data_IF_633036300581
#
_entry.id   IF_633036300581
#
_cell.length_a   1.000
_cell.length_b   1.000
_cell.length_c   1.000
_cell.angle_alpha   90.00
_cell.angle_beta   90.00
_cell.angle_gamma   90.00
#
_symmetry.space_group_name_H-M   'P 1'
#
loop_
_entity.id
_entity.type
_entity.pdbx_description
1 polymer ?
#
# COMPACT_ATOMS: atom_id res chain seq x y z
N UNK A 1 -6.30 7.91 12.58
CA UNK A 1 -6.72 7.00 11.34
C UNK A 1 -6.36 5.93 11.75
N UNK A 2 -7.62 4.91 11.37
CA UNK A 2 -7.20 3.17 11.74
C UNK A 2 -6.44 2.26 10.22
N UNK A 3 -6.99 2.53 9.39
CA UNK A 3 -6.20 2.22 8.28
C UNK A 3 -5.05 2.76 7.40
N UNK A 4 -3.88 2.37 7.21
CA UNK A 4 -2.85 2.96 6.08
C UNK A 4 -3.40 2.07 4.56
N UNK A 5 -3.14 3.24 3.86
CA UNK A 5 -3.58 2.82 2.48
C UNK A 5 -2.45 3.17 1.39
N UNK A 6 -2.37 2.31 0.67
CA UNK A 6 -0.93 2.62 -0.22
C UNK A 6 -1.03 2.13 -1.45
N UNK A 7 -0.11 2.22 -2.35
CA UNK A 7 0.30 1.20 -3.71
C UNK A 7 1.01 -0.50 -3.62
N UNK A 8 0.69 -0.93 -4.56
CA UNK A 8 0.73 -2.36 -4.26
C UNK A 8 2.67 -2.51 -4.40
N UNK A 9 3.32 -1.12 -4.78
CA UNK A 9 4.57 -1.10 -4.61
C UNK A 9 5.10 -0.97 -3.13
N UNK A 10 4.14 -0.43 -2.18
CA UNK A 10 4.50 -0.53 -0.70
C UNK A 10 4.12 -1.98 -0.05
N UNK A 11 3.67 -3.00 -1.05
CA UNK A 11 3.08 -4.28 -0.09
C UNK A 11 4.04 -5.19 -0.02
N UNK A 12 5.04 -5.44 1.40
CA UNK A 12 6.14 -6.03 1.69
C UNK A 12 5.80 -6.54 3.12
N UNK A 13 6.50 -7.51 3.60
CA UNK A 13 6.42 -8.44 4.80
C UNK A 13 7.17 -6.92 5.66
N UNK A 14 8.13 -6.71 5.56
CA UNK A 14 8.47 -5.30 6.58
C UNK A 14 7.81 -4.18 6.91
N UNK A 15 7.26 -3.66 5.82
CA UNK A 15 5.80 -3.24 5.90
C UNK A 15 4.69 -3.12 6.21
N UNK A 16 4.40 -4.80 6.63
CA UNK A 16 3.16 -4.75 7.10
C UNK A 16 3.60 -5.03 8.52
N UNK A 17 4.66 -5.72 8.72
CA UNK A 17 5.02 -5.88 9.89
C UNK A 17 4.93 -4.51 10.93
N UNK A 18 5.49 -3.69 10.26
CA UNK A 18 6.10 -2.28 10.80
C UNK A 18 4.32 -1.44 10.89
N UNK A 19 3.64 -1.70 10.02
CA UNK A 19 2.05 -1.17 10.38
C UNK A 19 1.13 -1.60 11.22
N UNK A 20 1.64 -2.86 11.88
CA UNK A 20 0.65 -3.56 12.40
C UNK A 20 1.37 -3.70 14.02
N UNK A 21 2.74 -3.66 14.34
CA UNK A 21 3.53 -4.18 15.05
C UNK A 21 3.67 -3.04 15.72
N UNK A 22 4.34 -1.73 14.59
CA UNK A 22 4.76 -0.22 15.16
C UNK A 22 3.70 0.65 15.48
N UNK A 23 2.78 0.70 14.24
CA UNK A 23 1.80 1.97 13.94
C UNK A 23 0.06 1.00 14.93
N UNK A 24 -0.18 -0.10 15.04
CA UNK A 24 -1.35 -0.52 15.72
C UNK A 24 -2.20 -0.40 14.54
N UNK A 25 -1.99 -0.51 13.76
CA UNK A 25 -2.94 -0.12 12.42
C UNK A 25 -2.84 -1.27 11.42
N UNK A 26 -4.36 -1.23 10.68
CA UNK A 26 -4.65 -2.27 9.56
C UNK A 26 -4.10 -1.74 8.04
N UNK A 27 -3.42 -2.93 7.39
CA UNK A 27 -2.98 -2.40 6.37
C UNK A 27 -3.54 -2.21 4.57
N UNK A 28 -4.11 -1.46 4.30
CA UNK A 28 -5.06 -1.77 2.87
C UNK A 28 -4.19 -1.50 1.81
N UNK A 29 -3.34 -2.89 1.55
CA UNK A 29 -2.21 -2.04 0.55
C UNK A 29 -2.12 -3.62 -0.29
N UNK A 30 -2.29 -3.55 -1.41
CA UNK A 30 -2.26 -4.72 -1.93
C UNK A 30 -0.61 -5.50 -1.77
N UNK A 31 -0.41 -6.58 -1.82
CA UNK A 31 0.82 -7.02 -2.55
C UNK A 31 1.26 -7.04 -4.26
N UNK A 32 2.39 -6.84 -4.67
CA UNK A 32 2.65 -7.19 -6.10
C UNK A 32 1.78 -8.23 -6.87
N UNK A 33 1.72 -9.56 -6.15
CA UNK A 33 0.94 -10.38 -6.86
C UNK A 33 -0.30 -10.45 -6.94
N UNK A 34 -0.83 -9.55 -5.40
CA UNK A 34 -2.14 -9.77 -5.55
C UNK A 34 -3.10 -10.07 -6.47
N UNK A 35 -3.21 -9.25 -7.49
CA UNK A 35 -4.16 -9.09 -8.46
C UNK A 35 -4.15 -10.26 -9.53
N UNK A 36 -2.39 -10.47 -9.43
CA UNK A 36 -2.28 -11.73 -10.22
C UNK A 36 -2.95 -12.92 -9.92
N UNK A 37 -2.71 -13.44 -8.63
CA UNK A 37 -3.17 -14.37 -7.98
C UNK A 37 -4.64 -14.91 -8.20
N UNK A 38 -5.67 -13.53 -7.92
CA UNK A 38 -7.07 -13.73 -8.19
C UNK A 38 -7.51 -14.50 -9.87
N UNK A 39 -6.25 -14.48 -10.87
CA UNK A 39 -6.59 -14.82 -12.56
C UNK A 39 -6.38 -15.91 -12.19
N UNK A 40 -7.73 -16.29 -12.97
CA UNK A 40 -7.56 -18.07 -13.55
C UNK A 40 -6.55 -18.79 -14.13
N UNK A 41 -5.63 -17.86 -15.15
CA UNK A 41 -4.25 -18.72 -15.24
C UNK A 41 -3.32 -18.51 -14.21
N UNK A 42 -3.33 -17.87 -12.97
CA UNK A 42 -2.44 -18.11 -11.74
C UNK A 42 -2.79 -19.52 -11.37
N UNK A 43 -4.04 -19.26 -11.10
CA UNK A 43 -4.67 -20.86 -10.01
C UNK A 43 -4.39 -21.96 -11.03
N UNK A 44 -4.35 -22.00 -12.06
CA UNK A 44 -4.47 -23.08 -12.86
C UNK A 44 -2.77 -23.39 -13.20
N UNK A 45 -1.81 -22.80 -12.84
CA UNK A 45 -0.68 -23.13 -12.99
C UNK A 45 -0.08 -23.83 -12.34
N UNK A 46 0.36 -25.05 -12.56
CA UNK A 46 1.33 -25.89 -11.50
C UNK A 46 2.53 -25.29 -11.38
N UNK A 47 3.46 -24.41 -11.92
CA UNK A 47 4.49 -23.82 -11.39
C UNK A 47 4.58 -23.08 -10.19
N UNK A 48 3.58 -22.83 -9.80
CA UNK A 48 3.17 -22.44 -8.81
C UNK A 48 2.86 -23.15 -7.48
N UNK A 49 3.96 -23.04 -6.30
CA UNK A 49 3.73 -24.11 -5.37
C UNK A 49 2.53 -23.90 -4.73
N UNK A 50 1.95 -22.10 -4.57
CA UNK A 50 0.34 -22.06 -4.13
C UNK A 50 -0.97 -23.03 -4.69
N UNK A 51 -0.16 -23.74 -5.43
CA UNK A 51 -1.31 -24.74 -6.66
C UNK A 51 -0.49 -26.47 -6.24
N UNK A 52 0.28 -26.53 -5.62
CA UNK A 52 0.39 -27.95 -4.93
C UNK A 52 -0.07 -28.35 -3.89
N UNK A 53 -0.33 -29.77 -3.72
CA UNK A 53 -0.77 -30.05 -2.51
C UNK A 53 -0.09 -29.74 -1.39
N UNK A 54 -0.45 -29.79 -0.29
CA UNK A 54 0.21 -29.49 0.95
C UNK A 54 -0.86 -30.30 1.93
N UNK A 55 0.32 -31.62 2.66
CA UNK A 55 -0.71 -31.83 3.72
C UNK A 55 -0.23 -31.42 4.68
N UNK A 56 -1.02 -31.01 5.73
CA UNK A 56 -0.49 -30.22 7.04
C UNK A 56 -0.08 -31.27 8.26
N UNK A 57 -0.57 -32.38 8.15
CA UNK A 57 -0.45 -33.31 8.79
C UNK A 57 1.01 -34.15 8.97
N UNK A 58 1.45 -34.03 7.44
CA UNK A 58 2.83 -34.91 7.17
C UNK A 58 4.00 -33.68 6.94
N UNK A 59 3.12 -32.22 7.09
CA UNK A 59 4.52 -30.99 6.80
C UNK A 59 4.79 -32.02 5.39
N UNK A 60 4.34 -31.99 4.43
CA UNK A 60 4.74 -32.68 2.83
C UNK A 60 4.09 -31.51 2.46
N UNK A 61 4.75 -31.35 0.96
CA UNK A 61 4.16 -30.78 -0.66
C UNK A 61 4.53 -32.23 -1.67
N UNK A 62 3.69 -32.39 -2.24
CA UNK A 62 3.45 -33.23 -3.62
C UNK A 62 3.23 -31.93 -4.68
N UNK A 63 4.51 -32.29 -5.36
CA UNK A 63 4.18 -31.24 -7.12
C UNK A 63 3.13 -32.01 -7.81
N UNK A 64 3.00 -31.03 -8.89
CA UNK A 64 2.28 -31.47 -9.81
C UNK A 64 2.30 -32.80 -10.75
N UNK A 65 3.98 -32.84 -10.63
CA UNK A 65 4.05 -34.20 -11.61
C UNK A 65 4.19 -35.44 -10.49
N UNK A 66 3.61 -35.48 -8.98
CA UNK A 66 3.82 -36.13 -8.13
C UNK A 66 4.94 -36.14 -6.67
N UNK A 67 6.18 -35.68 -6.97
CA UNK A 67 6.98 -35.67 -6.38
C UNK A 67 7.05 -35.18 -5.20
N UNK A 68 7.20 -35.95 -3.64
CA UNK A 68 7.21 -35.64 -2.30
C UNK A 68 8.14 -34.50 -1.93
N UNK A 69 7.93 -33.61 -1.38
CA UNK A 69 8.84 -32.38 -0.74
C UNK A 69 8.42 -32.43 0.49
N UNK A 70 9.62 -33.04 1.30
CA UNK A 70 9.22 -33.06 2.82
C UNK A 70 10.32 -31.96 3.77
N UNK A 71 9.92 -31.62 4.54
CA UNK A 71 10.83 -30.61 5.72
C UNK A 71 11.97 -30.90 5.60
N UNK A 72 12.79 -29.66 5.66
CA UNK A 72 14.35 -29.90 5.52
C UNK A 72 15.36 -28.86 6.88
N UNK A 73 14.83 -27.95 7.00
CA UNK A 73 15.43 -26.70 7.70
C UNK A 73 14.87 -25.39 7.63
N UNK A 74 15.22 -24.57 8.89
CA UNK A 74 14.69 -23.01 8.92
C UNK A 74 15.80 -22.39 8.22
N UNK A 75 15.55 -21.78 7.31
CA UNK A 75 16.46 -20.81 6.58
C UNK A 75 16.55 -19.27 7.09
N UNK A 76 16.82 -18.75 7.66
CA UNK A 76 17.22 -16.69 7.75
C UNK A 76 17.95 -16.38 6.30
N UNK A 77 17.61 -14.67 5.91
CA UNK A 77 17.89 -14.66 4.72
C UNK A 77 18.11 -13.02 4.89
N UNK A 78 18.62 -12.50 4.92
CA UNK A 78 18.76 -10.97 4.98
C UNK A 78 19.05 -9.94 3.70
N UNK A 79 17.83 -9.40 3.54
CA UNK A 79 17.91 -8.64 2.40
C UNK A 79 18.86 -7.33 2.10
N UNK A 80 19.23 -6.52 1.31
CA UNK A 80 19.80 -5.58 1.11
C UNK A 80 19.78 -4.62 2.44
N UNK A 81 18.38 -4.42 2.52
CA UNK A 81 18.26 -3.56 3.45
C UNK A 81 18.21 -3.61 5.33
N UNK A 82 18.83 -4.97 5.52
CA UNK A 82 19.14 -5.25 6.41
C UNK A 82 17.78 -6.42 7.44
N UNK A 83 16.83 -6.28 6.57
CA UNK A 83 15.65 -6.68 6.32
C UNK A 83 15.76 -8.52 7.13
N UNK A 84 15.54 -9.02 7.88
CA UNK A 84 15.80 -10.57 7.85
C UNK A 84 14.34 -11.13 8.19
N UNK A 85 14.22 -12.62 7.10
CA UNK A 85 13.71 -12.89 6.58
C UNK A 85 13.39 -14.58 7.25
N UNK A 86 12.39 -14.92 7.83
CA UNK A 86 12.63 -16.86 8.05
C UNK A 86 11.88 -17.37 6.92
N UNK A 87 12.81 -18.42 6.26
CA UNK A 87 12.12 -19.55 5.52
C UNK A 87 11.99 -21.21 6.23
N UNK A 88 10.71 -21.62 5.61
CA UNK A 88 10.71 -22.85 5.73
C UNK A 88 11.45 -23.42 4.25
N UNK A 89 12.31 -24.51 4.42
CA UNK A 89 12.71 -24.91 3.51
C UNK A 89 12.52 -26.69 3.30
N UNK A 90 12.06 -27.06 2.40
CA UNK A 90 11.46 -28.11 1.89
C UNK A 90 12.51 -28.86 0.55
N UNK A 91 12.67 -30.09 0.70
CA UNK A 91 13.60 -30.51 -0.37
C UNK A 91 13.21 -32.07 -0.69
N UNK A 92 12.82 -32.34 -1.97
CA UNK A 92 12.64 -33.29 -2.44
C UNK A 92 13.24 -34.67 -2.04
N UNK A 93 12.10 -35.56 -1.72
CA UNK A 93 12.84 -37.09 -0.74
C UNK A 93 13.71 -37.78 -1.69
N UNK A 94 14.96 -38.10 -1.39
CA UNK A 94 16.02 -39.09 -2.34
C UNK A 94 15.75 -40.28 -2.80
N UNK A 95 14.05 -40.92 -1.97
CA UNK A 95 13.77 -42.20 -2.57
C UNK A 95 12.18 -41.86 -2.83
N UNK A 96 11.74 -42.13 -4.01
CA UNK A 96 9.97 -41.32 -4.29
C UNK A 96 9.86 -42.71 -4.29
N UNK A 97 8.31 -43.05 -4.60
CA UNK A 97 7.54 -44.29 -5.08
C UNK A 97 8.31 -44.65 -6.29
N UNK A 98 8.46 -44.15 -7.39
CA UNK A 98 8.56 -44.03 -8.71
C UNK A 98 10.41 -44.02 -8.88
N UNK A 99 11.20 -45.03 -10.19
CA UNK A 99 12.37 -44.35 -10.27
C UNK A 99 12.56 -43.37 -10.96
N UNK A 100 11.22 -43.36 -12.03
CA UNK A 100 10.76 -42.13 -12.68
C UNK A 100 10.62 -40.93 -11.69
N UNK A 101 10.01 -40.28 -11.26
CA UNK A 101 10.04 -39.51 -10.06
C UNK A 101 11.45 -39.42 -9.24
N UNK A 102 11.93 -39.76 -8.78
CA UNK A 102 13.52 -40.03 -8.66
C UNK A 102 14.34 -39.63 -9.30
N UNK A 103 14.50 -39.24 -10.71
CA UNK A 103 14.79 -38.67 -11.72
C UNK A 103 14.04 -37.25 -11.83
N UNK A 104 13.01 -36.60 -11.69
CA UNK A 104 12.18 -35.92 -11.63
C UNK A 104 12.42 -34.74 -9.88
N UNK A 105 12.47 -35.74 -9.28
CA UNK A 105 12.74 -34.79 -7.85
C UNK A 105 14.55 -33.80 -7.75
N UNK A 106 15.22 -34.36 -8.93
CA UNK A 106 16.90 -34.17 -9.12
C UNK A 106 16.49 -32.86 -10.34
N UNK A 107 17.53 -31.77 -9.86
CA UNK A 107 17.54 -30.92 -10.82
C UNK A 107 18.42 -30.83 -12.06
N UNK A 108 18.53 -30.33 -12.94
CA UNK A 108 19.51 -30.72 -14.31
C UNK A 108 21.20 -31.05 -13.67
N UNK A 109 21.22 -30.32 -12.47
CA UNK A 109 22.96 -30.44 -11.97
C UNK A 109 22.47 -31.89 -11.14
N UNK A 110 21.84 -32.22 -10.98
CA UNK A 110 21.46 -33.42 -10.33
C UNK A 110 21.28 -33.23 -8.53
N UNK A 111 21.50 -32.62 -8.40
CA UNK A 111 21.07 -31.91 -6.82
C UNK A 111 19.48 -32.14 -6.67
N UNK A 112 18.63 -32.40 -6.05
CA UNK A 112 17.75 -32.77 -5.45
C UNK A 112 16.89 -31.22 -5.32
N UNK A 113 15.43 -30.92 -5.96
CA UNK A 113 14.84 -29.89 -6.04
C UNK A 113 14.44 -29.15 -4.51
N UNK A 114 14.74 -28.17 -4.49
CA UNK A 114 14.12 -27.18 -3.37
C UNK A 114 13.19 -26.16 -3.13
N UNK A 115 12.47 -25.79 -2.22
CA UNK A 115 11.53 -25.04 -2.64
C UNK A 115 11.21 -24.68 -0.66
N UNK A 116 11.21 -23.10 -0.86
CA UNK A 116 11.33 -22.63 0.37
C UNK A 116 10.19 -21.26 1.18
N UNK A 117 9.32 -21.77 1.72
CA UNK A 117 7.85 -21.09 2.01
C UNK A 117 8.11 -19.91 3.39
N UNK A 118 8.11 -18.74 3.35
CA UNK A 118 8.20 -17.50 4.00
C UNK A 118 6.24 -17.61 4.73
N UNK A 119 6.47 -17.98 6.07
CA UNK A 119 4.66 -18.35 6.66
C UNK A 119 4.81 -16.65 6.97
N UNK A 120 5.60 -15.96 7.41
CA UNK A 120 4.78 -14.46 8.38
C UNK A 120 4.85 -13.54 6.58
N UNK A 121 4.82 -14.19 5.42
CA UNK A 121 5.14 -13.65 4.44
C UNK A 121 3.24 -13.87 3.94
N UNK A 122 3.37 -15.68 3.95
CA UNK A 122 1.76 -15.68 3.64
C UNK A 122 0.71 -15.65 4.63
N UNK A 123 0.98 -15.60 5.84
CA UNK A 123 0.00 -14.84 6.90
C UNK A 123 -0.11 -13.22 6.70
N UNK A 124 0.91 -12.44 6.22
CA UNK A 124 0.12 -10.93 6.23
C UNK A 124 -0.50 -10.70 4.71
N UNK A 125 -0.05 -12.08 3.59
CA UNK A 125 -1.18 -11.88 2.24
C UNK A 125 -2.40 -11.91 2.62
N UNK A 126 -2.48 -13.08 3.22
CA UNK A 126 -4.24 -13.52 3.72
C UNK A 126 -4.54 -12.56 4.33
N UNK A 127 -3.83 -11.85 5.19
CA UNK A 127 -4.66 -10.88 6.29
C UNK A 127 -4.77 -9.29 5.22
N UNK A 128 -4.23 -9.45 4.32
CA UNK A 128 -4.57 -8.31 3.91
C UNK A 128 -5.57 -8.57 2.41
N UNK A 129 -5.37 -9.38 2.07
CA UNK A 129 -6.33 -9.83 1.39
C UNK A 129 -8.08 -9.90 1.60
N UNK A 130 -8.35 -10.40 3.14
CA UNK A 130 -9.29 -10.48 4.21
C UNK A 130 -10.10 -8.91 4.24
N UNK A 131 -8.59 -8.13 4.84
CA UNK A 131 -8.94 -6.72 4.54
C UNK A 131 -9.51 -5.99 3.46
N UNK A 132 -8.91 -6.04 2.70
CA UNK A 132 -9.31 -5.55 1.17
C UNK A 132 -10.69 -6.32 0.52
N UNK A 133 -10.68 -7.71 0.56
CA UNK A 133 -12.09 -7.96 0.19
C UNK A 133 -13.45 -7.70 0.92
N UNK A 134 -13.33 -7.09 2.40
CA UNK A 134 -14.27 -6.71 3.55
C UNK A 134 -15.06 -5.27 2.58
N UNK A 135 -15.97 -5.13 3.11
CA UNK A 135 -16.72 -3.78 2.12
C UNK A 135 -16.51 -2.59 2.94
N UNK A 136 -15.92 -2.17 3.90
CA UNK A 136 -15.15 -1.46 4.22
C UNK A 136 -13.85 -0.80 3.80
N UNK A 137 -12.86 -2.22 3.59
CA UNK A 137 -11.17 -1.86 2.69
C UNK A 137 -11.56 -1.50 1.31
N UNK A 138 -12.46 -2.44 0.97
CA UNK A 138 -13.03 -1.84 -0.45
C UNK A 138 -13.51 -0.60 -0.65
N UNK A 139 -14.64 0.09 -0.06
CA UNK A 139 -14.69 1.56 0.09
C UNK A 139 -13.73 2.50 0.51
N UNK A 140 -12.73 2.46 1.52
CA UNK A 140 -11.50 3.27 1.69
C UNK A 140 -10.51 2.86 0.62
N UNK A 141 -10.40 1.86 -0.41
CA UNK A 141 -9.42 1.38 -1.17
C UNK A 141 -9.78 2.43 -2.19
N UNK A 142 -11.36 2.03 -2.68
CA UNK A 142 -12.00 3.01 -3.67
C UNK A 142 -11.39 4.11 -3.62
N UNK A 143 -11.78 4.77 -2.67
CA UNK A 143 -12.25 6.77 -2.29
C UNK A 143 -10.59 6.53 -2.37
N UNK A 144 -9.28 6.15 -1.92
CA UNK A 144 -8.06 6.15 -2.17
C UNK A 144 -7.85 6.84 -3.86
N UNK A 145 -8.44 6.24 -4.81
CA UNK A 145 -7.82 6.39 -6.31
C UNK A 145 -8.48 7.64 -6.50
N UNK A 146 -9.88 8.17 -6.31
CA UNK A 146 -10.04 9.26 -5.76
C UNK A 146 -9.90 10.71 -5.63
N UNK A 147 -8.90 10.38 -4.26
CA UNK A 147 -8.30 11.40 -3.29
C UNK A 147 -6.78 11.64 -4.29
N UNK A 148 -5.94 10.53 -4.15
CA UNK A 148 -4.98 10.59 -4.44
C UNK A 148 -4.38 10.94 -5.98
N UNK A 149 -5.35 10.22 -6.79
CA UNK A 149 -5.14 10.48 -9.04
C UNK A 149 -5.43 11.92 -8.61
N UNK A 150 -6.76 12.39 -8.61
CA UNK A 150 -7.07 13.40 -8.18
C UNK A 150 -5.94 15.06 -8.15
N UNK A 151 -5.09 14.71 -6.97
CA UNK A 151 -3.93 15.35 -6.39
C UNK A 151 -2.98 15.53 -7.17
N UNK A 152 -2.68 14.30 -7.75
CA UNK A 152 -1.68 14.05 -8.56
C UNK A 152 -2.10 14.53 -9.79
N UNK A 153 -3.48 14.32 -10.50
CA UNK A 153 -3.57 14.83 -11.93
C UNK A 153 -3.22 16.16 -11.81
N UNK A 154 -3.75 17.42 -10.59
CA UNK A 154 -3.75 18.47 -10.59
C UNK A 154 -2.31 19.11 -10.56
N UNK A 155 -1.53 18.71 -9.64
CA UNK A 155 -0.50 18.74 -9.55
C UNK A 155 0.66 18.34 -11.17
N UNK A 156 0.12 17.35 -11.95
CA UNK A 156 1.09 17.28 -13.18
C UNK A 156 0.19 18.45 -14.34
N UNK A 157 -1.29 18.67 -14.71
CA UNK A 157 -2.02 19.05 -15.19
C UNK A 157 -2.17 20.45 -15.32
N UNK A 158 -2.59 21.10 -14.12
CA UNK A 158 -2.59 22.52 -13.68
C UNK A 158 -1.70 22.51 -12.84
N UNK A 159 -0.84 22.38 -12.38
CA UNK A 159 0.61 23.26 -12.38
C UNK A 159 1.73 22.41 -12.79
N UNK A 160 1.77 21.92 -13.56
CA UNK A 160 2.78 21.34 -14.92
C UNK A 160 4.00 20.86 -14.02
N UNK A 161 3.89 19.96 -12.61
CA UNK A 161 4.47 19.49 -12.10
C UNK A 161 4.51 18.07 -12.08
N UNK A 162 5.43 17.75 -13.51
CA UNK A 162 5.93 16.66 -13.89
C UNK A 162 6.78 15.44 -13.38
N UNK A 163 7.65 16.83 -12.92
CA UNK A 163 9.06 16.18 -12.48
C UNK A 163 9.80 17.40 -10.90
N UNK A 164 10.46 17.17 -10.07
CA UNK A 164 11.14 17.95 -9.34
C UNK A 164 12.24 18.92 -10.25
N UNK A 165 12.47 20.45 -9.68
CA UNK A 165 13.31 21.44 -10.07
C UNK A 165 15.00 20.93 -10.04
N UNK A 166 14.42 20.46 -8.43
CA UNK A 166 16.08 20.24 -7.73
C UNK A 166 16.32 19.23 -7.43
N UNK A 167 17.43 18.92 -6.95
CA UNK A 167 18.27 17.72 -6.41
C UNK A 167 18.33 17.63 -5.27
N UNK A 168 18.33 16.27 -4.05
CA UNK A 168 19.00 16.48 -3.18
C UNK A 168 17.55 15.78 -1.88
N UNK A 169 17.10 14.88 -0.91
CA UNK A 169 16.51 14.73 -0.36
C UNK A 169 15.77 15.80 0.07
N UNK A 170 15.99 16.95 0.43
CA UNK A 170 15.70 18.17 1.48
C UNK A 170 15.25 18.97 0.60
N UNK A 171 16.20 19.81 -0.56
CA UNK A 171 15.27 19.78 -1.28
C UNK A 171 13.98 19.61 -2.04
N UNK A 172 14.03 18.51 -2.90
CA UNK A 172 13.24 17.86 -2.87
C UNK A 172 12.03 17.80 -2.34
N UNK A 173 12.08 17.66 -0.99
CA UNK A 173 11.05 17.82 0.01
C UNK A 173 10.86 19.27 0.02
N UNK A 174 11.44 20.26 0.06
CA UNK A 174 10.98 21.62 0.09
C UNK A 174 10.36 22.19 -1.26
N UNK A 175 10.60 21.51 -2.52
CA UNK A 175 9.86 21.88 -4.01
C UNK A 175 8.86 21.08 -3.42
N UNK A 176 8.71 19.92 -3.37
CA UNK A 176 7.10 19.18 -3.01
C UNK A 176 6.14 20.41 -2.05
N UNK A 177 6.85 20.26 -1.15
CA UNK A 177 5.84 20.98 0.12
C UNK A 177 5.61 22.69 -0.77
N UNK A 178 6.37 23.61 -0.85
CA UNK A 178 5.74 24.79 -1.91
C UNK A 178 4.91 23.85 -2.30
N UNK A 179 4.96 23.10 -3.77
CA UNK A 179 3.75 23.11 -4.58
C UNK A 179 1.93 22.57 -4.02
N UNK A 180 2.64 21.67 -2.64
CA UNK A 180 1.22 21.18 -2.40
C UNK A 180 0.49 22.49 -0.95
N UNK A 181 1.69 23.11 -0.90
CA UNK A 181 0.93 24.78 -0.31
C UNK A 181 0.42 25.47 -1.21
N UNK A 182 0.89 25.78 -2.11
CA UNK A 182 0.11 26.03 -3.40
C UNK A 182 -1.58 26.02 -4.07
N UNK A 183 -1.27 24.73 -3.79
CA UNK A 183 -2.89 23.77 -4.34
C UNK A 183 -3.58 24.03 -3.18
N UNK A 184 -3.07 24.11 -2.31
CA UNK A 184 -4.08 24.54 -0.74
C UNK A 184 -5.03 25.66 -0.52
N UNK A 185 -3.90 26.64 -1.11
CA UNK A 185 -4.27 28.02 -0.97
C UNK A 185 -5.01 28.34 -1.92
N UNK A 186 -4.69 27.30 -3.51
CA UNK A 186 -5.72 27.78 -4.95
C UNK A 186 -7.17 27.00 -4.19
N UNK A 187 -7.18 26.06 -3.39
CA UNK A 187 -8.63 25.47 -2.98
C UNK A 187 -9.23 26.73 -2.17
N UNK A 188 -8.22 27.02 -1.08
CA UNK A 188 -9.04 27.68 -0.30
C UNK A 188 -9.52 29.30 -1.26
N UNK A 189 -9.21 29.97 -1.85
CA UNK A 189 -9.50 30.92 -2.50
C UNK A 189 -10.71 30.50 -3.63
N UNK A 190 -10.87 29.31 -3.85
CA UNK A 190 -12.18 28.96 -4.74
C UNK A 190 -13.20 28.44 -3.63
N UNK A 191 -12.97 28.16 -2.58
CA UNK A 191 -14.10 27.90 -1.82
C UNK A 191 -14.63 29.28 -1.15
N UNK A 192 -13.91 30.07 -0.63
CA UNK A 192 -14.03 31.68 -0.16
C UNK A 192 -14.98 31.98 -1.33
N UNK A 193 -14.63 32.20 -2.47
CA UNK A 193 -15.13 32.40 -3.70
C UNK A 193 -16.47 31.78 -3.95
N UNK A 194 -16.87 30.58 -3.62
CA UNK A 194 -18.28 29.96 -3.70
C UNK A 194 -18.60 30.85 -2.35
N UNK A 195 -18.81 30.69 -1.19
CA UNK A 195 -19.10 31.54 -0.57
C UNK A 195 -19.79 32.79 -0.42
N UNK A 196 -19.02 33.49 -0.65
CA UNK A 196 -19.62 34.89 -1.31
C UNK A 196 -20.35 35.03 -2.58
N UNK A 197 -20.18 34.21 -3.35
CA UNK A 197 -21.12 34.21 -4.39
C UNK A 197 -22.74 33.59 -3.78
N UNK A 198 -22.47 32.48 -2.62
CA UNK A 198 -23.78 31.83 -2.09
C UNK A 198 -24.44 33.05 -0.79
N UNK A 199 -23.28 34.21 -0.78
CA UNK A 199 -23.92 34.86 0.22
C UNK A 199 -24.14 36.27 -0.52
N UNK A 200 -24.39 36.47 -1.79
CA UNK A 200 -24.99 37.14 -2.65
C UNK A 200 -26.39 36.89 -3.44
N UNK A 201 -26.26 35.66 -3.40
CA UNK A 201 -28.00 35.39 -3.76
C UNK A 201 -28.88 35.39 -2.63
N UNK A 202 -28.07 35.07 -1.44
CA UNK A 202 -29.01 35.32 0.03
C UNK A 202 -29.49 36.73 0.69
N UNK A 203 -29.25 37.70 -0.13
CA UNK A 203 -29.26 39.10 0.27
C UNK A 203 -30.72 39.68 0.18
N UNK A 204 -32.07 39.54 0.37
CA UNK A 204 -33.07 40.84 0.34
C UNK A 204 -32.68 41.58 1.75
N UNK A 205 -32.76 42.73 0.99
CA UNK A 205 -32.82 44.03 2.14
C UNK A 205 -33.70 43.94 2.85
N UNK A 206 -32.97 43.27 4.67
CA UNK A 206 -32.78 43.61 5.88
C UNK A 206 -31.88 42.86 6.74
N UNK A 207 -30.47 43.39 7.01
CA UNK A 207 -29.74 42.26 7.32
C UNK A 207 -28.35 42.97 7.51
N UNK A 208 -28.57 44.61 7.81
CA UNK A 208 -26.66 45.07 7.59
C UNK A 208 -25.75 44.49 9.09
N UNK A 209 -26.79 44.17 9.75
CA UNK A 209 -25.99 44.22 11.52
C UNK A 209 -25.27 43.00 11.93
N UNK A 210 -26.02 41.97 11.23
CA UNK A 210 -25.97 40.44 11.10
C UNK A 210 -25.08 40.17 10.43
N UNK A 211 -24.47 40.60 9.37
CA UNK A 211 -23.19 40.48 8.64
C UNK A 211 -22.10 40.98 9.62
N UNK A 212 -21.38 41.77 10.10
CA UNK A 212 -20.55 41.90 11.01
C UNK A 212 -20.29 41.16 11.75
N UNK A 213 -21.02 40.61 12.88
CA UNK A 213 -20.96 39.30 13.40
C UNK A 213 -20.50 38.08 12.70
N UNK A 214 -21.24 37.61 11.84
CA UNK A 214 -20.50 36.95 10.50
C UNK A 214 -19.26 36.98 10.08
N UNK A 215 -19.11 37.88 9.70
CA UNK A 215 -17.47 38.75 9.16
C UNK A 215 -16.56 38.14 9.88
N UNK A 216 -16.73 37.90 11.41
CA UNK A 216 -15.97 37.96 12.45
C UNK A 216 -16.03 36.50 12.20
N UNK A 217 -16.87 35.88 12.29
CA UNK A 217 -17.13 33.86 12.69
C UNK A 217 -16.28 33.25 11.07
N UNK A 218 -16.04 33.95 10.50
CA UNK A 218 -15.96 33.48 9.06
C UNK A 218 -14.37 33.87 8.95
N UNK A 219 -13.81 35.31 9.79
CA UNK A 219 -12.39 35.31 9.62
C UNK A 219 -12.08 34.62 10.72
N UNK A 220 -12.27 33.97 11.71
CA UNK A 220 -12.14 33.34 12.57
C UNK A 220 -12.24 31.73 12.18
N UNK A 221 -13.11 31.46 11.33
CA UNK A 221 -13.20 29.82 10.38
C UNK A 221 -11.83 29.93 9.33
N UNK A 222 -11.66 30.81 8.48
CA UNK A 222 -10.83 30.95 7.41
C UNK A 222 -9.06 30.60 8.50
N UNK A 223 -9.27 31.41 9.77
CA UNK A 223 -8.01 31.41 10.62
C UNK A 223 -7.98 29.56 10.82
N UNK A 224 -8.89 29.36 11.18
CA UNK A 224 -8.96 28.01 11.92
C UNK A 224 -8.79 26.56 10.61
N UNK A 225 -9.45 27.10 9.35
CA UNK A 225 -9.01 26.39 8.26
C UNK A 225 -7.46 26.48 7.89
N UNK A 226 -6.64 27.95 8.05
CA UNK A 226 -5.47 27.93 7.54
C UNK A 226 -4.99 27.15 8.76
N UNK A 227 -5.23 27.30 9.85
CA UNK A 227 -4.31 25.84 10.55
C UNK A 227 -4.51 24.70 10.67
N UNK A 228 -5.89 24.15 10.06
CA UNK A 228 -6.27 22.82 9.60
C UNK A 228 -5.49 22.52 8.15
N UNK A 229 -5.38 23.45 7.35
CA UNK A 229 -4.53 23.06 6.24
C UNK A 229 -3.14 23.30 5.89
N UNK A 230 -2.52 23.73 6.81
CA UNK A 230 -1.34 23.99 7.35
C UNK A 230 -1.08 22.87 8.26
N UNK A 231 -2.01 21.92 8.79
CA UNK A 231 -1.62 20.85 9.56
C UNK A 231 -1.65 19.70 8.96
N UNK A 232 -2.81 19.50 7.54
CA UNK A 232 -2.63 18.82 6.51
C UNK A 232 -1.37 18.75 5.83
N UNK A 233 -0.96 19.93 5.31
CA UNK A 233 0.18 19.97 4.80
C UNK A 233 1.63 19.21 5.35
N UNK A 234 1.79 19.07 7.21
CA UNK A 234 2.71 17.83 7.25
C UNK A 234 2.05 16.82 7.49
N UNK A 235 0.63 16.42 7.38
CA UNK A 235 0.24 14.79 7.20
C UNK A 235 0.35 14.57 6.08
N UNK A 236 0.42 15.28 4.99
CA UNK A 236 0.83 15.03 3.51
C UNK A 236 2.72 14.87 3.82
N UNK A 237 3.09 15.86 3.91
CA UNK A 237 4.29 15.42 4.08
C UNK A 237 4.87 14.47 5.10
N UNK A 238 4.13 14.19 5.85
CA UNK A 238 4.64 12.87 6.56
C UNK A 238 4.38 11.21 5.90
N UNK A 239 2.94 11.42 5.54
CA UNK A 239 2.54 10.22 4.39
C UNK A 239 3.65 10.25 3.44
N UNK A 240 4.39 11.41 2.70
CA UNK A 240 5.32 11.72 1.53
C UNK A 240 6.98 11.36 2.12
N UNK A 241 6.61 11.92 2.67
CA UNK A 241 8.07 11.13 3.62
C UNK A 241 8.25 9.52 3.73
N UNK A 242 6.89 8.59 4.39
CA UNK A 242 6.60 7.45 4.15
C UNK A 242 6.86 7.18 2.89
N UNK A 243 6.50 7.65 2.20
CA UNK A 243 6.24 7.23 0.02
C UNK A 243 7.99 7.22 -0.72
N UNK A 244 8.35 8.19 0.33
CA UNK A 244 10.06 8.24 -0.44
C UNK A 244 11.05 8.00 0.85
N UNK A 245 11.09 7.59 2.22
CA UNK A 245 12.22 6.92 2.57
C UNK A 245 12.15 5.33 2.64
N UNK A 246 12.19 5.32 1.47
CA UNK A 246 13.37 3.84 1.28
C UNK A 246 13.19 3.54 -0.27
#
# INVERSE_FOLDING_TARGET
>A
FQYIVADAGYGSEENYQSIIDDYEKVPLIPYGMYHAEQKKKYKNNPQYRANWDYDEIADTYVDPDGVWFSFSHYSTRTDKNGFQRQFKVYKADKEQEDSRLNELARTPKGKLRTTSVNYNWEYFKQQVKENLESETGKRIYAQRKIDVETVFGRMKGHFGMRRVHVRGKQAVHNDIGLMLMAMNLTKLMLELGRWTAQFSHHSTKKETQQILSQKKAGFCCVSFYLELVISQSQFLLCMMLLIFCF
#
